data_IF_620888793586
#
_entry.id   IF_620888793586
#
_cell.length_a   1.000
_cell.length_b   1.000
_cell.length_c   1.000
_cell.angle_alpha   90.00
_cell.angle_beta   90.00
_cell.angle_gamma   90.00
#
_symmetry.space_group_name_H-M   'P 1'
#
loop_
_entity.id
_entity.type
_entity.pdbx_description
1 polymer ?
#
# COMPACT_ATOMS: atom_id res chain seq x y z
N UNK A 1 -9.54 -16.67 27.84
CA UNK A 1 -8.84 -17.85 26.82
C UNK A 1 -8.13 -17.40 25.48
N UNK A 2 -6.98 -18.18 24.92
CA UNK A 2 -6.07 -18.22 23.90
C UNK A 2 -6.14 -19.51 22.84
N UNK A 3 -5.84 -19.19 21.70
CA UNK A 3 -5.37 -20.08 20.81
C UNK A 3 -4.21 -20.05 20.49
N UNK A 4 -4.13 -21.64 20.07
CA UNK A 4 -2.60 -21.79 19.37
C UNK A 4 -2.95 -22.73 18.11
N UNK A 5 -2.65 -22.58 16.94
CA UNK A 5 -3.09 -23.44 15.72
C UNK A 5 -1.62 -24.07 14.95
N UNK A 6 -1.20 -25.12 14.75
CA UNK A 6 -0.41 -25.84 14.31
C UNK A 6 -0.65 -25.89 13.20
N UNK A 7 -0.10 -25.21 11.66
CA UNK A 7 -1.08 -25.81 10.57
C UNK A 7 -0.09 -24.70 9.67
N UNK A 8 -0.78 -24.42 8.40
CA UNK A 8 -0.45 -23.66 7.26
C UNK A 8 0.53 -22.48 7.89
N UNK A 9 0.75 -21.18 6.74
CA UNK A 9 1.38 -20.55 6.88
C UNK A 9 0.42 -19.07 7.28
N UNK A 10 0.73 -18.55 8.59
CA UNK A 10 0.00 -17.59 9.17
C UNK A 10 -0.86 -16.55 7.58
N UNK A 11 0.33 -16.16 6.88
CA UNK A 11 0.05 -15.17 6.21
C UNK A 11 -1.23 -15.75 5.32
N UNK A 12 -1.22 -16.36 4.86
CA UNK A 12 -2.85 -17.40 4.08
C UNK A 12 -3.95 -17.35 5.26
N UNK A 13 -3.70 -18.75 6.13
CA UNK A 13 -4.90 -18.85 7.24
C UNK A 13 -5.06 -17.88 8.35
N UNK A 14 -4.52 -17.35 8.99
CA UNK A 14 -4.65 -16.76 10.59
C UNK A 14 -5.85 -15.62 10.17
N UNK A 15 -6.02 -14.74 9.08
CA UNK A 15 -7.38 -14.65 9.22
C UNK A 15 -8.53 -15.42 9.39
N UNK A 16 -8.21 -16.59 8.78
CA UNK A 16 -9.86 -17.34 8.54
C UNK A 16 -9.94 -17.74 9.93
N UNK A 17 -8.99 -17.99 11.05
CA UNK A 17 -9.10 -18.88 12.15
C UNK A 17 -9.30 -17.58 12.75
N UNK A 18 -8.83 -16.17 12.97
CA UNK A 18 -9.35 -15.25 13.42
C UNK A 18 -10.81 -14.82 13.32
N UNK A 19 -11.26 -14.79 12.28
CA UNK A 19 -12.77 -14.48 11.85
C UNK A 19 -13.36 -15.73 12.59
N UNK A 20 -13.44 -16.92 12.65
CA UNK A 20 -14.10 -18.16 13.10
C UNK A 20 -13.82 -17.89 15.06
N UNK A 21 -12.96 -17.72 15.77
CA UNK A 21 -12.90 -17.27 16.65
C UNK A 21 -13.66 -15.76 17.17
N UNK A 22 -13.61 -14.65 16.69
CA UNK A 22 -14.89 -13.77 16.57
C UNK A 22 -16.30 -14.37 16.45
N UNK A 23 -16.36 -15.13 15.74
CA UNK A 23 -17.89 -15.93 16.06
C UNK A 23 -18.00 -16.76 16.59
N UNK A 24 -16.94 -17.33 17.58
CA UNK A 24 -17.19 -18.00 18.39
C UNK A 24 -17.25 -17.24 19.84
N UNK A 25 -17.08 -15.55 19.72
CA UNK A 25 -17.23 -14.89 20.90
C UNK A 25 -16.28 -14.71 21.87
N UNK A 26 -14.91 -15.24 20.84
CA UNK A 26 -13.24 -14.74 21.39
C UNK A 26 -12.96 -13.57 20.75
N UNK A 27 -11.95 -12.94 21.56
CA UNK A 27 -11.21 -11.77 20.65
C UNK A 27 -10.44 -12.24 19.62
N UNK A 28 -10.45 -12.24 18.72
CA UNK A 28 -9.17 -12.55 17.19
C UNK A 28 -8.00 -12.50 17.27
N UNK A 29 -7.43 -11.17 18.29
CA UNK A 29 -6.24 -10.71 18.28
C UNK A 29 -5.56 -12.27 19.40
N UNK A 30 -6.58 -13.05 20.04
CA UNK A 30 -5.55 -13.63 21.08
C UNK A 30 -5.75 -15.28 20.18
N UNK A 31 -5.44 -15.37 19.04
CA UNK A 31 -5.35 -16.22 18.42
C UNK A 31 -3.43 -16.50 17.51
N UNK A 32 -2.86 -17.10 17.56
CA UNK A 32 -1.82 -17.39 17.35
C UNK A 32 -1.56 -18.69 16.56
N UNK A 33 -0.46 -19.21 15.65
CA UNK A 33 -0.08 -20.14 14.59
C UNK A 33 1.03 -20.35 14.04
N UNK A 34 1.40 -21.34 14.72
CA UNK A 34 2.55 -22.19 14.48
C UNK A 34 2.67 -22.37 13.11
N UNK A 35 3.85 -22.03 12.23
CA UNK A 35 3.84 -22.52 10.61
C UNK A 35 4.32 -23.87 10.20
N UNK A 36 3.93 -24.86 10.64
CA UNK A 36 4.85 -26.67 10.57
C UNK A 36 5.06 -26.50 9.28
N UNK A 37 4.08 -26.39 8.07
CA UNK A 37 4.17 -26.59 7.25
C UNK A 37 5.37 -26.00 5.98
N UNK A 38 5.55 -24.42 6.17
CA UNK A 38 6.49 -23.99 5.49
C UNK A 38 7.86 -24.24 6.30
N UNK A 39 7.79 -23.96 7.27
CA UNK A 39 9.16 -23.83 8.21
C UNK A 39 9.18 -25.18 8.62
N UNK A 40 8.48 -26.36 8.58
CA UNK A 40 9.01 -27.13 9.19
C UNK A 40 9.22 -28.42 8.03
N UNK A 41 7.65 -28.93 7.59
CA UNK A 41 7.84 -29.92 6.55
C UNK A 41 8.20 -29.80 5.64
N UNK A 42 8.17 -28.93 5.19
CA UNK A 42 9.00 -28.52 3.48
C UNK A 42 10.64 -28.60 3.43
N UNK A 43 11.17 -28.03 4.53
CA UNK A 43 12.27 -28.08 4.60
C UNK A 43 12.58 -29.41 5.59
N UNK A 44 12.19 -29.85 6.51
CA UNK A 44 12.47 -31.61 7.04
C UNK A 44 11.66 -32.32 6.44
N UNK A 45 10.90 -32.62 5.57
CA UNK A 45 10.27 -33.72 4.60
C UNK A 45 10.86 -34.87 4.52
N UNK A 46 12.24 -34.95 4.15
CA UNK A 46 13.13 -36.31 4.32
C UNK A 46 13.41 -36.65 5.65
N UNK A 47 13.29 -35.75 6.71
CA UNK A 47 13.78 -36.33 7.82
C UNK A 47 12.86 -36.34 9.21
N UNK A 48 11.76 -37.08 9.17
CA UNK A 48 10.96 -37.27 9.79
C UNK A 48 11.27 -37.17 11.45
N UNK A 49 12.28 -37.45 12.11
CA UNK A 49 12.75 -37.14 13.47
C UNK A 49 12.90 -35.67 13.46
N UNK A 50 13.45 -34.61 12.48
CA UNK A 50 14.18 -33.34 12.69
C UNK A 50 12.93 -32.61 12.05
N UNK A 51 11.77 -33.05 11.84
CA UNK A 51 10.75 -32.64 11.46
C UNK A 51 9.97 -32.50 13.28
N UNK A 52 9.84 -33.71 13.54
CA UNK A 52 8.83 -33.91 14.66
C UNK A 52 9.70 -32.80 15.65
N UNK A 53 10.87 -32.82 16.08
CA UNK A 53 11.39 -32.04 17.11
C UNK A 53 11.54 -30.17 16.16
N UNK A 54 11.26 -29.87 15.35
CA UNK A 54 11.42 -28.83 14.84
C UNK A 54 9.70 -28.47 15.10
N UNK A 55 8.43 -29.06 15.16
CA UNK A 55 7.00 -29.02 14.93
C UNK A 55 6.92 -28.64 16.25
N UNK A 56 7.47 -29.39 17.35
CA UNK A 56 7.37 -28.92 18.68
C UNK A 56 7.99 -28.03 19.34
N UNK A 57 9.14 -27.38 18.99
CA UNK A 57 9.56 -26.38 19.17
C UNK A 57 8.91 -24.93 18.36
N UNK A 58 8.56 -25.72 17.07
CA UNK A 58 7.40 -23.65 17.05
C UNK A 58 6.22 -23.80 17.46
N UNK A 59 5.80 -25.57 17.99
CA UNK A 59 4.39 -25.20 18.66
C UNK A 59 4.50 -24.65 20.35
N UNK A 60 5.82 -24.74 20.78
CA UNK A 60 6.50 -24.31 22.44
C UNK A 60 6.53 -22.71 21.96
N UNK A 61 6.96 -22.65 21.13
CA UNK A 61 7.38 -20.55 20.55
C UNK A 61 5.88 -20.11 20.60
N UNK A 62 4.89 -20.67 19.72
CA UNK A 62 3.71 -20.08 19.78
C UNK A 62 2.91 -20.49 20.90
N UNK A 63 2.86 -21.43 21.66
CA UNK A 63 2.32 -21.15 23.10
C UNK A 63 2.92 -20.26 23.97
N UNK A 64 4.16 -19.98 24.10
CA UNK A 64 4.38 -18.91 24.71
C UNK A 64 4.08 -17.40 24.23
N UNK A 65 4.44 -17.02 22.72
CA UNK A 65 3.84 -15.80 22.12
C UNK A 65 2.30 -15.83 22.64
N UNK A 66 1.71 -16.72 22.40
CA UNK A 66 0.05 -16.99 22.82
C UNK A 66 -0.18 -16.59 24.09
N UNK A 67 0.54 -16.70 25.37
CA UNK A 67 0.67 -16.78 26.36
C UNK A 67 0.54 -15.28 26.51
N UNK A 68 1.26 -14.51 26.05
CA UNK A 68 1.76 -13.01 26.09
C UNK A 68 0.29 -12.02 25.49
N UNK A 69 -0.02 -12.53 24.34
CA UNK A 69 -0.94 -11.92 23.74
C UNK A 69 -2.06 -10.97 24.87
N UNK A 70 -2.55 -9.75 24.17
CA UNK A 70 -3.39 -9.13 25.00
C UNK A 70 -4.95 -8.67 23.92
N UNK A 71 -5.81 -9.00 24.63
CA UNK A 71 -7.21 -8.69 23.77
C UNK A 71 -7.16 -6.99 22.93
N UNK A 72 -6.92 -7.06 21.27
CA UNK A 72 -6.69 -5.60 20.90
C UNK A 72 -8.72 -5.30 21.03
N UNK A 73 -8.57 -3.92 20.56
CA UNK A 73 -9.86 -3.42 19.95
C UNK A 73 -9.27 -2.82 18.59
N UNK A 74 -10.62 -2.94 17.60
CA UNK A 74 -10.42 -2.24 17.03
C UNK A 74 -10.79 -1.10 16.95
N UNK A 75 -10.62 -0.07 16.39
CA UNK A 75 -10.93 1.79 16.09
C UNK A 75 -11.12 1.97 13.93
N UNK A 76 -12.71 2.06 14.17
CA UNK A 76 -12.98 2.97 12.78
C UNK A 76 -12.15 3.94 13.00
N UNK A 77 -11.28 4.60 12.22
CA UNK A 77 -10.91 6.09 11.81
C UNK A 77 -11.66 6.39 10.26
N UNK A 78 -12.35 7.65 10.15
CA UNK A 78 -12.83 8.23 8.64
C UNK A 78 -10.93 8.05 7.86
N UNK A 79 -11.50 7.71 6.77
CA UNK A 79 -10.60 8.24 5.61
C UNK A 79 -10.93 9.20 4.66
N UNK A 80 -9.83 10.16 4.54
CA UNK A 80 -10.03 11.42 3.55
C UNK A 80 -9.32 10.23 2.17
N UNK A 81 -10.44 10.65 1.18
CA UNK A 81 -10.48 10.03 0.34
C UNK A 81 -9.56 10.39 -1.27
N UNK A 82 -9.30 11.85 -0.90
CA UNK A 82 -8.32 12.74 -1.50
C UNK A 82 -6.64 11.63 -1.60
N UNK A 83 -6.37 12.46 -3.05
CA UNK A 83 -4.82 11.65 -3.46
C UNK A 83 -4.26 12.33 -3.63
N UNK A 84 -2.95 12.62 -3.32
CA UNK A 84 -1.77 13.19 -3.65
C UNK A 84 -1.04 12.62 -4.67
N UNK A 85 -0.67 13.48 -5.99
CA UNK A 85 0.32 12.98 -6.92
C UNK A 85 1.20 13.30 -7.12
N UNK A 86 2.60 13.18 -7.06
CA UNK A 86 4.01 14.11 -7.04
C UNK A 86 4.75 13.94 -8.06
N UNK A 87 4.61 14.81 -8.73
CA UNK A 87 5.28 14.68 -10.66
C UNK A 87 4.26 14.67 -11.65
N UNK A 88 4.61 15.77 -12.41
CA UNK A 88 3.35 15.35 -13.89
C UNK A 88 4.38 15.35 -14.67
N UNK A 89 5.02 14.10 -14.49
CA UNK A 89 5.37 13.69 -15.99
C UNK A 89 4.22 12.66 -16.54
N UNK A 90 4.57 11.83 -17.54
CA UNK A 90 3.87 11.18 -18.00
C UNK A 90 2.86 9.97 -16.92
N UNK A 91 3.55 9.56 -16.19
CA UNK A 91 3.35 8.28 -15.14
C UNK A 91 2.54 9.38 -14.06
N UNK A 92 3.05 10.05 -13.64
CA UNK A 92 2.03 11.02 -12.48
C UNK A 92 0.40 11.53 -13.37
N UNK A 93 0.64 11.87 -14.28
CA UNK A 93 -0.99 12.53 -15.41
C UNK A 93 -1.77 11.21 -15.44
N UNK A 94 -0.93 9.64 -16.01
CA UNK A 94 -1.89 8.81 -15.76
C UNK A 94 -2.35 8.20 -14.72
N UNK A 95 -1.40 8.21 -13.40
CA UNK A 95 -1.85 7.65 -12.31
C UNK A 95 -3.09 9.02 -11.28
N UNK A 96 -2.82 10.19 -11.80
CA UNK A 96 -4.17 11.05 -11.17
C UNK A 96 -5.29 11.19 -12.22
N UNK A 97 -5.66 10.64 -13.57
CA UNK A 97 -6.34 10.12 -14.30
C UNK A 97 -7.28 9.14 -13.68
N UNK A 98 -6.30 8.10 -13.82
CA UNK A 98 -6.65 6.85 -13.21
C UNK A 98 -7.72 6.67 -11.95
N UNK A 99 -7.15 7.39 -10.84
CA UNK A 99 -7.48 7.95 -9.74
C UNK A 99 -8.92 9.01 -9.85
N UNK A 100 -8.70 9.62 -10.18
CA UNK A 100 -9.83 10.68 -11.17
C UNK A 100 -10.92 10.62 -11.55
N UNK A 101 -10.82 9.24 -12.80
CA UNK A 101 -12.04 8.45 -13.44
C UNK A 101 -12.61 7.48 -12.45
N UNK A 102 -12.53 6.78 -10.93
CA UNK A 102 -12.42 6.36 -10.21
C UNK A 102 -13.48 7.47 -9.06
N UNK A 103 -13.77 8.41 -9.17
CA UNK A 103 -13.86 9.46 -8.55
C UNK A 103 -13.40 10.11 -7.35
N UNK A 104 -11.95 9.68 -7.29
CA UNK A 104 -11.01 10.36 -6.61
C UNK A 104 -10.63 11.34 -6.47
N UNK A 105 -10.72 12.60 -5.63
CA UNK A 105 -10.64 13.89 -6.06
C UNK A 105 -8.98 13.75 -5.90
N UNK A 106 -8.02 14.13 -7.08
CA UNK A 106 -6.68 14.32 -6.66
C UNK A 106 -6.14 15.62 -6.67
N UNK A 107 -5.05 16.06 -6.32
CA UNK A 107 -4.14 16.91 -6.33
C UNK A 107 -2.67 16.49 -6.85
N UNK A 108 -2.74 17.16 -8.59
CA UNK A 108 -1.17 16.93 -8.83
C UNK A 108 -0.43 18.14 -8.63
N UNK A 109 0.98 17.67 -7.97
CA UNK A 109 1.83 18.77 -7.98
C UNK A 109 3.09 18.03 -8.89
N UNK A 110 3.48 19.43 -9.06
CA UNK A 110 5.04 19.39 -9.89
C UNK A 110 5.85 20.35 -9.40
N UNK A 111 6.95 20.68 -9.48
CA UNK A 111 7.90 21.74 -9.27
C UNK A 111 7.80 22.52 -10.64
N UNK A 112 8.07 21.71 -11.56
CA UNK A 112 7.78 22.16 -12.91
C UNK A 112 6.88 23.23 -13.22
N UNK A 113 7.40 24.26 -14.35
CA UNK A 113 6.36 25.30 -14.59
C UNK A 113 5.17 24.69 -15.55
N UNK A 114 5.31 23.22 -16.30
CA UNK A 114 4.47 22.76 -16.83
C UNK A 114 4.31 21.14 -16.98
N UNK A 115 3.51 20.70 -16.87
CA UNK A 115 2.93 19.35 -17.48
C UNK A 115 4.05 18.46 -18.18
N UNK A 116 4.00 17.17 -17.54
CA UNK A 116 5.06 16.48 -19.30
C UNK A 116 6.18 15.85 -19.12
N UNK A 117 7.41 16.69 -17.82
CA UNK A 117 8.27 16.19 -17.41
C UNK A 117 9.48 16.13 -18.57
N UNK A 118 10.10 14.69 -18.49
CA UNK A 118 11.25 13.99 -19.49
C UNK A 118 10.64 13.98 -20.98
N UNK A 119 9.17 13.40 -21.30
CA UNK A 119 8.51 13.15 -22.56
C UNK A 119 8.23 14.45 -23.23
N UNK A 120 8.76 15.92 -22.50
CA UNK A 120 8.41 16.90 -23.41
C UNK A 120 9.70 17.17 -24.26
N UNK A 121 10.55 16.63 -24.37
CA UNK A 121 11.92 16.16 -25.09
C UNK A 121 12.16 14.94 -25.57
N UNK A 122 11.49 14.00 -25.67
CA UNK A 122 11.26 13.12 -26.27
C UNK A 122 10.60 13.13 -27.98
N UNK A 123 10.65 13.06 -28.64
CA UNK A 123 10.11 12.98 -30.24
C UNK A 123 9.61 11.93 -30.37
N UNK A 124 10.14 11.15 -30.69
CA UNK A 124 9.80 9.96 -31.23
C UNK A 124 10.00 8.74 -30.20
N UNK A 125 9.32 7.28 -30.22
CA UNK A 125 9.42 6.60 -29.51
C UNK A 125 10.32 5.60 -30.75
N UNK A 126 10.87 4.69 -30.46
CA UNK A 126 11.53 3.63 -31.08
C UNK A 126 10.99 2.80 -31.94
N UNK A 127 9.42 2.65 -32.11
CA UNK A 127 8.77 2.17 -33.09
C UNK A 127 8.32 3.59 -34.07
N UNK A 128 9.06 4.56 -33.68
CA UNK A 128 8.38 6.11 -34.62
C UNK A 128 7.11 6.80 -34.47
N UNK A 129 6.53 5.86 -33.38
CA UNK A 129 5.81 7.13 -32.42
C UNK A 129 5.82 8.32 -32.32
N UNK A 130 4.59 9.23 -32.51
CA UNK A 130 4.86 10.73 -32.05
C UNK A 130 4.63 10.49 -30.69
N UNK A 131 5.43 11.21 -29.77
CA UNK A 131 5.70 11.20 -28.41
C UNK A 131 4.75 12.41 -27.52
N UNK A 132 5.09 13.47 -28.44
CA UNK A 132 4.59 15.02 -28.40
C UNK A 132 3.12 15.06 -28.30
N UNK A 133 2.33 14.46 -29.68
CA UNK A 133 1.12 14.28 -30.05
C UNK A 133 0.57 13.25 -28.65
N UNK A 134 1.31 12.73 -28.48
CA UNK A 134 0.98 11.84 -27.17
C UNK A 134 0.90 12.40 -25.69
N UNK A 135 2.00 13.14 -25.42
CA UNK A 135 1.72 14.04 -23.88
C UNK A 135 1.03 15.39 -24.04
N UNK A 136 0.54 15.92 -25.04
CA UNK A 136 -0.22 16.95 -25.45
C UNK A 136 -1.71 16.68 -25.17
N UNK A 137 -2.10 15.48 -25.75
CA UNK A 137 -3.12 14.79 -25.57
C UNK A 137 -3.36 14.69 -23.89
N UNK A 138 -2.36 14.04 -23.57
CA UNK A 138 -2.19 13.84 -21.69
C UNK A 138 -2.26 14.72 -20.59
N UNK A 139 -2.01 15.70 -21.09
CA UNK A 139 -1.66 17.07 -20.37
C UNK A 139 -3.47 17.97 -20.33
N UNK A 140 -3.73 17.87 -21.52
CA UNK A 140 -5.26 18.23 -22.18
C UNK A 140 -6.35 17.73 -21.30
N UNK A 141 -6.44 16.42 -21.67
CA UNK A 141 -6.93 15.44 -20.16
C UNK A 141 -6.98 15.63 -18.92
N UNK A 142 -5.36 16.03 -18.96
CA UNK A 142 -5.53 15.95 -16.92
C UNK A 142 -5.99 17.12 -16.35
N UNK A 143 -5.73 18.49 -17.28
CA UNK A 143 -5.87 19.47 -17.05
C UNK A 143 -7.50 19.86 -16.64
N UNK A 144 -8.32 19.14 -17.87
CA UNK A 144 -9.28 19.29 -18.18
C UNK A 144 -10.58 18.60 -17.83
N UNK A 145 -9.79 17.50 -16.65
CA UNK A 145 -10.86 16.47 -15.35
C UNK A 145 -10.78 17.27 -14.46
N UNK A 146 -12.46 17.50 -13.77
CA UNK A 146 -12.70 18.35 -12.75
C UNK A 146 -12.29 17.77 -11.21
N UNK A 147 -12.32 16.44 -11.22
CA UNK A 147 -11.18 15.56 -10.20
C UNK A 147 -9.74 15.87 -9.86
N UNK A 148 -9.19 16.57 -11.18
CA UNK A 148 -7.80 16.57 -10.82
C UNK A 148 -7.39 18.33 -10.77
N UNK A 149 -6.70 18.59 -9.19
CA UNK A 149 -6.05 20.01 -9.18
C UNK A 149 -5.01 19.41 -9.66
N UNK A 150 -4.54 20.49 -10.58
CA UNK A 150 -2.83 20.93 -11.08
C UNK A 150 -2.05 22.03 -10.15
N UNK A 151 -1.08 21.69 -9.87
CA UNK A 151 -0.29 22.82 -8.97
C UNK A 151 1.13 22.27 -9.63
N UNK A 152 1.65 23.75 -10.29
CA UNK A 152 2.51 23.57 -11.34
C UNK A 152 3.56 24.25 -10.29
N UNK A 153 4.57 24.62 -10.60
CA UNK A 153 5.68 25.30 -9.85
C UNK A 153 5.18 25.18 -8.22
N UNK A 154 5.44 24.11 -7.92
CA UNK A 154 4.89 23.98 -6.76
C UNK A 154 6.00 22.85 -5.77
N UNK A 155 6.23 23.18 -4.33
CA UNK A 155 7.05 22.57 -3.80
C UNK A 155 5.93 21.97 -2.59
N UNK A 156 6.40 20.47 -2.50
CA UNK A 156 6.46 19.62 -1.19
C UNK A 156 7.28 20.01 0.11
N UNK A 157 6.77 20.96 1.28
CA UNK A 157 7.38 21.71 2.23
C UNK A 157 7.29 21.04 3.37
N UNK A 158 6.08 20.26 4.19
CA UNK A 158 5.91 19.41 5.01
C UNK A 158 4.91 18.28 4.35
N UNK A 159 5.09 16.88 5.15
CA UNK A 159 4.52 16.22 5.04
C UNK A 159 4.48 15.32 6.59
N UNK A 160 2.67 15.10 7.35
CA UNK A 160 2.58 14.69 8.13
C UNK A 160 1.17 14.14 8.84
N UNK A 161 1.05 13.01 9.60
CA UNK A 161 -0.16 12.55 9.91
C UNK A 161 0.22 10.59 9.50
N UNK A 162 -0.94 9.93 9.67
CA UNK A 162 -1.32 8.82 9.40
C UNK A 162 -2.25 8.21 8.12
N UNK A 163 -2.00 6.65 7.89
CA UNK A 163 -3.07 6.55 6.66
C UNK A 163 -4.14 6.33 6.98
N UNK A 164 -4.97 7.70 5.45
CA UNK A 164 -6.46 7.95 5.63
C UNK A 164 -6.66 9.49 6.53
N UNK A 165 -5.73 10.15 7.23
CA UNK A 165 -5.72 11.71 7.86
C UNK A 165 -3.74 11.98 7.05
N UNK A 166 -3.56 11.94 6.49
CA UNK A 166 -2.15 12.56 5.98
C UNK A 166 -2.63 14.44 5.82
N UNK A 167 -1.53 15.06 6.02
CA UNK A 167 -1.52 16.51 6.30
C UNK A 167 -0.44 16.89 5.07
N UNK A 168 -0.46 17.04 4.10
CA UNK A 168 1.00 17.89 2.99
C UNK A 168 1.18 19.09 2.78
N UNK A 169 1.90 20.17 3.37
CA UNK A 169 1.95 21.29 3.02
C UNK A 169 2.60 21.90 1.57
N UNK A 170 1.92 22.45 0.80
CA UNK A 170 2.23 22.94 -0.59
C UNK A 170 2.72 24.13 -0.75
N UNK A 171 3.92 24.54 -0.95
CA UNK A 171 4.20 25.98 -1.19
C UNK A 171 4.02 25.78 -3.05
N UNK A 172 3.11 27.31 -3.25
CA UNK A 172 2.67 27.53 -4.52
C UNK A 172 3.44 28.42 -5.08
N UNK A 173 4.34 28.93 -5.99
CA UNK A 173 4.58 29.75 -7.31
C UNK A 173 6.30 29.62 -7.15
N UNK A 174 7.00 30.63 -8.12
CA UNK A 174 8.36 30.15 -8.41
C UNK A 174 9.46 31.09 -6.93
N UNK A 175 10.02 29.89 -6.83
CA UNK A 175 11.20 29.62 -6.00
C UNK A 175 11.62 30.61 -6.44
N UNK A 176 12.21 32.06 -4.96
CA UNK A 176 13.26 32.61 -5.02
C UNK A 176 14.04 31.87 -4.80
N UNK A 177 15.28 31.79 -5.05
CA UNK A 177 16.33 31.03 -4.52
C UNK A 177 17.26 32.19 -4.07
#
# INVERSE_FOLDING_TARGET
NRIVIGGCSPRTHLGLFQDMARRAGLNKYLVDMANIRDQDTWVHGKDPDKAMEKAKDLLRMSAVSAALLHPLTEHTLPVNKDALVVGGGVTGMNAALSLADQGVKVYLVDRAPELGGVATHVRKSLEGEDVQAYVDQLIERTEGHDQIQVLTQSLIVDHTGMAGMFRTGVQLGPQLY
#
